data_IF_557044629706
#
_entry.id   IF_557044629706
#
_cell.length_a   1.000
_cell.length_b   1.000
_cell.length_c   1.000
_cell.angle_alpha   90.00
_cell.angle_beta   90.00
_cell.angle_gamma   90.00
#
_symmetry.space_group_name_H-M   'P 1'
#
loop_
_entity.id
_entity.type
_entity.pdbx_description
1 polymer ?
#
# COMPACT_ATOMS: atom_id res chain seq x y z
N UNK A 1 13.09 -1.31 -6.03
CA UNK A 1 12.05 -1.13 -5.53
C UNK A 1 11.23 -2.27 -6.65
N UNK A 2 9.77 -3.02 -5.74
CA UNK A 2 8.74 -3.94 -6.29
C UNK A 2 8.15 -2.91 -7.29
N UNK A 3 8.15 -3.54 -8.69
CA UNK A 3 6.96 -3.09 -9.87
C UNK A 3 5.90 -3.55 -9.48
N UNK A 4 5.09 -2.85 -9.70
CA UNK A 4 3.67 -2.39 -9.69
C UNK A 4 2.91 -1.77 -11.22
N UNK A 5 3.97 -1.69 -11.86
CA UNK A 5 3.47 -1.68 -13.30
C UNK A 5 2.24 -2.39 -13.94
N UNK A 6 2.77 -3.73 -13.69
CA UNK A 6 1.48 -4.93 -14.06
C UNK A 6 0.20 -4.98 -13.25
N UNK A 7 0.33 -4.03 -11.96
CA UNK A 7 -0.98 -4.50 -10.97
C UNK A 7 -1.97 -3.33 -11.81
N UNK A 8 -0.73 -2.13 -11.76
CA UNK A 8 -1.57 -0.70 -12.41
C UNK A 8 -2.30 -1.05 -13.66
N UNK A 9 -1.22 -1.40 -14.28
CA UNK A 9 -2.18 -1.88 -15.44
C UNK A 9 -3.21 -2.68 -15.78
N UNK A 10 -3.36 -3.90 -14.77
CA UNK A 10 -4.55 -4.86 -14.92
C UNK A 10 -5.77 -4.13 -14.08
N UNK A 11 -5.85 -3.25 -13.29
CA UNK A 11 -6.63 -2.61 -12.55
C UNK A 11 -7.17 -0.99 -13.45
N UNK A 12 -6.52 -0.90 -14.46
CA UNK A 12 -6.83 0.28 -14.87
C UNK A 12 -6.83 1.52 -14.50
N UNK A 13 -5.52 1.52 -13.25
CA UNK A 13 -5.26 2.33 -12.11
C UNK A 13 -4.03 2.93 -11.94
N UNK A 14 -4.12 4.43 -12.02
CA UNK A 14 -2.71 5.17 -11.70
C UNK A 14 -2.51 6.08 -10.54
N UNK A 15 -1.52 5.60 -10.22
CA UNK A 15 -1.17 5.77 -9.04
C UNK A 15 -0.52 7.24 -8.64
N UNK A 16 -0.93 8.81 -8.28
CA UNK A 16 -0.07 9.93 -8.48
C UNK A 16 1.47 9.80 -7.33
N UNK A 17 0.88 8.93 -5.94
CA UNK A 17 1.89 8.43 -5.26
C UNK A 17 1.93 7.18 -4.97
N UNK A 18 3.36 6.82 -5.91
CA UNK A 18 3.68 5.14 -5.89
C UNK A 18 3.58 4.77 -3.78
N UNK A 19 3.77 6.02 -3.20
CA UNK A 19 4.20 5.69 -1.75
C UNK A 19 2.61 4.86 -1.27
N UNK A 20 1.82 5.16 -1.26
CA UNK A 20 0.45 5.07 -1.48
C UNK A 20 -0.08 3.54 -1.27
N UNK A 21 0.19 3.39 -2.82
CA UNK A 21 0.18 1.77 -2.97
C UNK A 21 1.49 0.70 -2.43
N UNK A 22 2.44 1.43 -2.46
CA UNK A 22 3.30 0.54 -1.84
C UNK A 22 3.30 0.02 -0.09
N UNK A 23 2.70 1.21 0.17
CA UNK A 23 1.97 1.04 1.60
C UNK A 23 0.65 0.07 1.92
N UNK A 24 -0.14 0.45 1.05
CA UNK A 24 -1.37 -0.30 0.97
C UNK A 24 -1.36 -2.09 1.13
N UNK A 25 0.08 -2.34 0.64
CA UNK A 25 0.61 -3.97 0.82
C UNK A 25 1.23 -3.82 1.82
N UNK A 26 1.92 -3.46 2.57
CA UNK A 26 2.48 -3.42 3.52
C UNK A 26 1.97 -3.46 5.07
N UNK A 27 1.95 -4.84 5.78
CA UNK A 27 1.28 -5.51 6.68
C UNK A 27 2.36 -5.07 8.31
N UNK A 28 1.45 -4.91 9.14
CA UNK A 28 2.66 -4.67 10.68
C UNK A 28 4.29 -5.66 10.23
N UNK A 29 3.36 -7.08 10.16
CA UNK A 29 4.29 -7.95 10.60
C UNK A 29 5.50 -8.04 9.92
N UNK A 30 5.04 -7.34 8.64
CA UNK A 30 6.59 -6.55 7.83
C UNK A 30 7.40 -5.56 8.36
N UNK A 31 6.98 -4.98 8.93
CA UNK A 31 7.40 -3.63 9.86
C UNK A 31 8.48 -4.14 10.53
N UNK A 32 8.33 -4.90 11.72
CA UNK A 32 8.33 -5.57 12.74
C UNK A 32 9.82 -6.74 12.28
N UNK A 33 10.12 -7.41 11.31
CA UNK A 33 10.71 -7.82 10.50
C UNK A 33 11.97 -6.40 10.11
N UNK A 34 11.35 -5.77 9.86
CA UNK A 34 11.90 -4.61 8.69
C UNK A 34 12.09 -3.13 9.17
N UNK A 35 12.68 -2.85 10.16
CA UNK A 35 12.24 -1.41 11.22
C UNK A 35 12.74 -0.24 10.04
N UNK A 36 13.97 -0.20 9.37
CA UNK A 36 13.98 0.52 8.71
C UNK A 36 13.61 0.98 7.45
N UNK A 37 12.39 0.29 7.23
CA UNK A 37 11.08 0.55 6.08
C UNK A 37 10.71 1.78 6.01
N UNK A 38 10.88 2.53 5.19
CA UNK A 38 10.26 3.83 5.24
C UNK A 38 9.34 4.61 5.77
N UNK A 39 7.76 3.13 5.21
CA UNK A 39 6.69 3.79 5.07
C UNK A 39 6.00 2.69 6.26
N UNK A 40 4.66 3.40 6.48
CA UNK A 40 3.99 2.90 7.54
C UNK A 40 3.32 1.28 6.82
N UNK A 41 2.47 0.85 8.25
CA UNK A 41 1.59 -0.18 7.30
C UNK A 41 0.29 0.55 6.48
N UNK A 42 -0.53 -1.04 6.69
CA UNK A 42 -1.24 -0.46 5.67
C UNK A 42 -3.19 -0.30 6.43
N UNK A 43 -2.76 -0.72 7.83
CA UNK A 43 -4.29 -0.33 8.85
C UNK A 43 -4.93 0.68 8.92
N UNK A 44 -4.37 1.76 8.66
CA UNK A 44 -4.76 2.69 8.50
C UNK A 44 -5.77 3.12 7.43
N UNK A 45 -4.86 2.99 6.24
CA UNK A 45 -5.42 2.74 4.44
C UNK A 45 -7.14 1.87 4.51
N UNK A 46 -6.46 0.56 5.26
CA UNK A 46 -7.80 -0.18 5.47
C UNK A 46 -8.97 0.75 6.26
N UNK A 47 -8.94 0.99 6.76
CA UNK A 47 -9.97 1.65 7.97
C UNK A 47 -10.69 2.78 6.96
N UNK A 48 -9.74 3.70 6.47
CA UNK A 48 -10.88 4.30 5.47
C UNK A 48 -11.03 3.91 4.42
N UNK A 49 -10.85 2.71 3.98
CA UNK A 49 -10.93 2.00 2.74
C UNK A 49 -12.21 1.61 2.51
N UNK A 50 -12.59 1.02 4.58
CA UNK A 50 -13.63 0.84 5.03
C UNK A 50 -14.89 1.45 4.68
N UNK A 51 -15.18 2.91 5.48
CA UNK A 51 -15.63 3.97 5.14
C UNK A 51 -16.00 4.45 3.90
N UNK A 52 -15.20 3.98 2.92
CA UNK A 52 -15.32 4.50 1.83
C UNK A 52 -16.06 3.34 0.66
N UNK A 53 -15.92 2.14 1.07
CA UNK A 53 -17.22 1.05 0.55
C UNK A 53 -18.48 1.06 1.27
N UNK A 54 -18.86 1.51 2.35
CA UNK A 54 -19.91 1.72 3.06
C UNK A 54 -20.75 2.74 2.07
#
# INVERSE_FOLDING_TARGET
>A
MRNFDVLERNLNLHFKNKDLLIQAFCHRSYLNENPDFRLGNNERLEFLGDAVLE
#
